data_IF_182721462306
#
_entry.id   IF_182721462306
#
_cell.length_a   1.000
_cell.length_b   1.000
_cell.length_c   1.000
_cell.angle_alpha   90.00
_cell.angle_beta   90.00
_cell.angle_gamma   90.00
#
_symmetry.space_group_name_H-M   'P 1'
#
loop_
_entity.id
_entity.type
_entity.pdbx_description
1 polymer ?
#
# COMPACT_ATOMS: atom_id res chain seq x y z
N UNK A 1 20.04 -4.11 -18.36
CA UNK A 1 19.83 -3.29 -17.53
C UNK A 1 18.76 -2.54 -17.54
N UNK A 2 18.09 -2.38 -18.77
CA UNK A 2 16.48 -1.20 -18.84
C UNK A 2 15.49 -2.28 -18.18
N UNK A 3 15.21 -4.02 -18.17
CA UNK A 3 13.87 -4.72 -17.77
C UNK A 3 14.68 -4.49 -16.14
N UNK A 4 15.65 -4.40 -15.42
CA UNK A 4 15.87 -4.27 -13.85
C UNK A 4 15.35 -3.13 -13.78
N UNK A 5 15.70 -1.94 -14.47
CA UNK A 5 15.57 -0.82 -13.96
C UNK A 5 13.71 -0.60 -14.16
N UNK A 6 13.08 -0.88 -15.05
CA UNK A 6 12.10 -1.12 -14.96
C UNK A 6 11.58 -1.93 -13.79
N UNK A 7 12.11 -2.77 -13.65
CA UNK A 7 11.33 -3.90 -11.78
C UNK A 7 11.53 -3.02 -10.62
N UNK A 8 12.62 -2.29 -10.90
CA UNK A 8 12.89 -1.35 -9.82
C UNK A 8 12.08 -0.32 -9.52
N UNK A 9 11.68 0.33 -10.37
CA UNK A 9 10.71 1.60 -10.75
C UNK A 9 9.28 0.89 -9.75
N UNK A 10 8.88 -0.02 -10.85
CA UNK A 10 7.37 -0.72 -10.27
C UNK A 10 7.12 -1.25 -8.84
N UNK A 11 8.36 -1.78 -8.58
CA UNK A 11 8.19 -2.25 -7.15
C UNK A 11 8.97 -1.33 -6.21
N UNK A 12 9.08 -0.15 -6.06
CA UNK A 12 9.55 1.07 -5.28
C UNK A 12 8.48 0.89 -4.07
N UNK A 13 9.03 0.67 -2.94
CA UNK A 13 7.96 0.92 -1.37
C UNK A 13 7.58 2.09 -1.63
N UNK A 14 6.75 2.60 -0.55
CA UNK A 14 5.94 4.03 -0.29
C UNK A 14 5.77 4.69 -1.65
N UNK A 15 6.07 4.36 -2.67
CA UNK A 15 5.88 5.32 -4.31
C UNK A 15 4.80 6.17 -4.00
N UNK A 16 3.70 5.65 -3.23
CA UNK A 16 2.64 7.01 -3.39
C UNK A 16 2.17 7.65 -2.19
N UNK A 17 3.40 7.07 -0.81
CA UNK A 17 2.72 7.22 0.53
C UNK A 17 2.78 9.22 0.70
N UNK A 18 4.22 9.37 0.06
CA UNK A 18 4.04 11.18 1.05
C UNK A 18 3.83 12.14 -0.05
N UNK A 19 4.36 13.54 0.05
CA UNK A 19 4.26 14.80 -0.50
C UNK A 19 4.13 14.34 -2.19
N UNK A 20 3.06 14.50 -3.04
CA UNK A 20 3.52 14.12 -4.31
C UNK A 20 2.54 12.66 -4.69
N UNK A 21 2.36 11.92 -3.92
CA UNK A 21 1.68 10.24 -3.84
C UNK A 21 0.73 10.26 -4.91
N UNK A 22 -0.36 11.31 -4.54
CA UNK A 22 -1.31 11.40 -5.93
C UNK A 22 -0.99 11.70 -7.06
N UNK A 23 0.13 12.39 -7.49
CA UNK A 23 0.18 12.95 -8.37
C UNK A 23 1.04 11.79 -9.08
N UNK A 24 2.32 11.24 -8.64
CA UNK A 24 2.48 9.70 -9.20
C UNK A 24 1.51 8.59 -9.47
N UNK A 25 0.56 8.49 -8.59
CA UNK A 25 -0.79 7.78 -9.03
C UNK A 25 -1.37 8.04 -10.39
N UNK A 26 -1.58 9.71 -10.64
CA UNK A 26 -2.53 10.02 -11.81
C UNK A 26 -0.84 10.43 -13.05
N UNK A 27 -0.21 10.31 -12.99
CA UNK A 27 1.16 10.25 -14.04
C UNK A 27 0.93 8.42 -14.54
N UNK A 28 0.92 7.42 -13.21
CA UNK A 28 0.53 6.16 -14.02
C UNK A 28 -0.76 5.63 -14.60
N UNK A 29 -1.73 6.15 -13.92
CA UNK A 29 -3.41 6.21 -14.40
C UNK A 29 -2.95 6.54 -15.88
N UNK A 30 -2.22 8.26 -15.98
CA UNK A 30 -2.39 8.63 -17.04
C UNK A 30 -1.57 8.27 -18.47
N UNK A 31 -0.67 6.58 -17.90
CA UNK A 31 0.29 6.07 -18.76
C UNK A 31 -0.20 5.05 -19.46
N UNK A 32 -1.23 3.97 -18.37
CA UNK A 32 -1.89 2.66 -18.40
C UNK A 32 -3.31 2.69 -18.18
N UNK A 33 -3.92 3.80 -18.08
CA UNK A 33 -5.49 3.85 -17.89
C UNK A 33 -5.54 3.04 -16.94
N UNK A 34 -7.34 2.89 -16.50
CA UNK A 34 -7.33 3.37 -14.58
C UNK A 34 -8.16 4.05 -14.25
N UNK A 35 -8.33 3.93 -12.80
CA UNK A 35 -9.18 5.08 -12.14
C UNK A 35 -8.33 4.53 -10.58
N UNK A 36 -8.17 3.80 -10.20
CA UNK A 36 -7.14 3.12 -8.30
C UNK A 36 -6.36 2.74 -9.02
N UNK A 37 -5.29 2.81 -8.40
CA UNK A 37 -4.12 1.83 -8.24
C UNK A 37 -4.31 1.12 -6.30
N UNK A 38 -4.70 -0.23 -6.97
CA UNK A 38 -4.72 -1.37 -5.90
C UNK A 38 -3.69 -1.80 -5.92
N UNK A 39 -3.10 -1.67 -4.68
CA UNK A 39 -1.34 -2.64 -4.54
C UNK A 39 -1.20 -3.28 -3.44
N UNK A 40 0.14 -3.95 -3.25
CA UNK A 40 0.77 -4.40 -1.93
C UNK A 40 1.96 -4.25 -1.29
N UNK A 41 2.77 -4.97 -1.06
CA UNK A 41 4.48 -4.62 -1.05
C UNK A 41 4.63 -4.09 0.02
N UNK A 42 3.87 -2.92 0.04
CA UNK A 42 4.57 -1.86 1.66
C UNK A 42 2.75 -2.17 2.26
N UNK A 43 3.24 -3.28 3.70
CA UNK A 43 2.33 -3.49 4.28
C UNK A 43 1.49 -2.13 4.94
N UNK A 44 0.32 -2.24 4.96
CA UNK A 44 -0.35 -1.16 5.98
C UNK A 44 0.58 -0.76 7.23
N UNK A 45 0.45 -1.47 8.07
CA UNK A 45 1.30 -1.06 9.27
C UNK A 45 2.60 -0.13 8.86
N UNK A 46 3.10 -0.25 7.99
CA UNK A 46 4.25 0.17 7.13
C UNK A 46 4.33 1.40 6.74
N UNK A 47 3.08 2.03 6.03
CA UNK A 47 2.58 2.71 5.57
C UNK A 47 2.25 3.76 6.91
N UNK A 48 1.26 3.24 8.05
CA UNK A 48 0.92 4.16 8.66
C UNK A 48 1.43 4.64 9.78
N UNK A 49 2.82 3.86 9.63
CA UNK A 49 3.99 4.41 10.73
C UNK A 49 4.09 3.46 12.16
N UNK A 50 3.19 1.92 12.02
CA UNK A 50 2.44 1.57 13.50
C UNK A 50 3.26 0.54 13.79
N UNK A 51 4.61 0.58 13.31
CA UNK A 51 5.48 -0.53 13.65
C UNK A 51 5.87 -0.41 15.05
N UNK A 52 5.52 -1.24 16.09
CA UNK A 52 5.81 -1.48 17.44
C UNK A 52 7.40 -1.86 17.24
N UNK A 53 8.21 -1.29 17.89
CA UNK A 53 9.62 -1.74 18.23
C UNK A 53 9.81 -3.18 18.20
N UNK A 54 10.86 -3.59 18.09
CA UNK A 54 10.40 -5.79 17.61
C UNK A 54 10.27 -5.78 19.04
N UNK A 55 10.64 -5.21 20.35
CA UNK A 55 11.08 -5.40 22.00
C UNK A 55 9.37 -5.53 22.54
N UNK A 56 8.53 -5.87 21.69
CA UNK A 56 7.03 -6.53 22.39
C UNK A 56 6.45 -7.81 22.65
N UNK A 57 6.88 -8.48 22.72
CA UNK A 57 6.18 -9.82 23.00
C UNK A 57 4.67 -9.87 23.78
N UNK A 58 4.05 -9.04 24.07
CA UNK A 58 2.75 -8.54 24.71
C UNK A 58 2.09 -7.58 24.25
N UNK A 59 2.37 -6.56 22.89
CA UNK A 59 1.24 -5.74 21.81
C UNK A 59 0.82 -6.61 21.03
N UNK A 60 -0.89 -6.48 20.91
CA UNK A 60 -1.32 -6.96 19.63
C UNK A 60 -1.13 -5.93 18.25
N UNK A 61 -0.43 -6.61 17.37
CA UNK A 61 0.56 -6.01 16.37
C UNK A 61 -0.73 -4.64 15.85
N UNK A 62 -0.73 -3.94 15.29
CA UNK A 62 -1.36 -3.18 14.26
C UNK A 62 -2.46 -3.61 14.00
N UNK A 63 -3.88 -3.11 14.23
CA UNK A 63 -5.02 -4.22 13.86
C UNK A 63 -5.40 -3.42 12.62
N UNK A 64 -5.07 -4.36 11.39
CA UNK A 64 -5.86 -3.92 10.01
C UNK A 64 -7.19 -4.44 10.01
N UNK A 65 -8.09 -3.43 9.78
CA UNK A 65 -9.30 -4.01 9.30
C UNK A 65 -9.68 -3.73 8.32
N UNK A 66 -9.50 -3.27 7.31
CA UNK A 66 -9.70 -3.34 5.91
C UNK A 66 -8.49 -2.70 5.09
N UNK A 67 -8.62 -2.70 3.98
CA UNK A 67 -8.08 -1.97 2.97
C UNK A 67 -7.55 -0.36 3.93
N UNK A 68 -6.40 0.11 3.10
CA UNK A 68 -6.09 1.45 3.57
C UNK A 68 -6.39 2.35 2.41
N UNK A 69 -6.88 3.74 2.29
CA UNK A 69 -7.36 4.28 0.78
C UNK A 69 -6.53 5.61 1.42
N UNK A 70 -5.46 6.25 0.47
CA UNK A 70 -4.96 6.92 0.36
C UNK A 70 -4.52 7.89 -0.99
N UNK A 71 -3.75 8.86 -0.74
CA UNK A 71 -3.63 9.65 -1.68
C UNK A 71 -4.66 10.05 -2.91
N UNK A 72 -5.21 11.15 -2.24
CA UNK A 72 -6.63 11.44 -2.46
C UNK A 72 -7.91 10.48 -2.88
N UNK A 73 -7.53 9.56 -2.32
CA UNK A 73 -8.80 8.52 -3.04
C UNK A 73 -8.11 7.56 -4.20
N UNK A 74 -7.10 7.46 -4.56
CA UNK A 74 -6.61 7.10 -5.85
C UNK A 74 -5.84 5.93 -5.61
N UNK A 75 -4.86 5.92 -4.32
CA UNK A 75 -4.15 4.29 -3.66
C UNK A 75 -5.16 3.59 -2.46
N UNK A 76 -4.90 2.39 -3.47
CA UNK A 76 -5.62 1.42 -2.02
C UNK A 76 -4.77 0.72 -1.54
N UNK A 77 -3.36 0.42 -0.37
CA UNK A 77 -3.00 -0.80 0.06
C UNK A 77 -3.60 -1.73 0.26
N UNK A 78 -4.04 -2.95 0.48
CA UNK A 78 -4.35 -4.02 0.36
C UNK A 78 -3.81 -5.05 0.99
N UNK A 79 -2.28 -5.00 1.59
CA UNK A 79 -1.25 -5.61 2.08
C UNK A 79 -1.17 -5.18 3.60
N UNK A 80 -2.29 -6.33 4.10
CA UNK A 80 -2.58 -6.45 5.76
C UNK A 80 -1.22 -7.06 6.80
N UNK A 81 -0.28 -7.34 6.13
CA UNK A 81 1.02 -7.58 6.84
C UNK A 81 1.11 -9.05 6.85
N UNK A 82 0.48 -10.18 6.38
CA UNK A 82 0.54 -11.81 6.65
C UNK A 82 1.44 -11.71 7.57
N UNK A 83 2.51 -11.67 6.61
CA UNK A 83 3.80 -12.32 7.58
C UNK A 83 4.44 -11.92 8.24
N UNK A 84 3.56 -10.56 9.26
CA UNK A 84 4.19 -10.04 10.67
C UNK A 84 2.54 -10.39 11.16
N UNK A 85 1.87 -11.92 11.26
CA UNK A 85 1.00 -11.99 11.67
C UNK A 85 -0.46 -11.04 11.58
N UNK A 86 -0.11 -10.01 10.29
CA UNK A 86 -1.57 -9.86 10.29
C UNK A 86 -2.71 -9.87 9.11
N UNK A 87 -3.56 -9.61 8.74
CA UNK A 87 -4.51 -9.73 7.85
C UNK A 87 -4.40 -10.11 6.47
N UNK A 88 -4.94 -11.62 6.04
CA UNK A 88 -5.03 -11.80 4.47
C UNK A 88 -6.50 -10.56 4.15
N UNK A 89 -5.97 -9.69 3.46
CA UNK A 89 -7.70 -9.25 2.94
C UNK A 89 -8.02 -9.46 1.82
N UNK A 90 -9.47 -9.63 2.03
CA UNK A 90 -9.64 -9.60 0.59
C UNK A 90 -11.22 -8.81 0.61
N UNK A 91 -11.55 -7.72 -0.70
CA UNK A 91 -12.88 -6.57 -0.93
C UNK A 91 -13.26 -6.63 -2.26
N UNK A 92 -14.56 -6.29 -2.29
CA UNK A 92 -14.67 -6.52 -3.75
C UNK A 92 -14.54 -4.95 -3.84
N UNK A 93 -14.01 -4.99 -5.22
CA UNK A 93 -14.09 -3.54 -5.92
C UNK A 93 -15.95 -3.18 -6.55
N UNK A 94 -15.94 -1.73 -7.24
CA UNK A 94 -15.43 -0.68 -6.15
C UNK A 94 -15.35 -0.93 -4.97
N UNK A 95 -14.61 0.05 -4.11
CA UNK A 95 -14.84 0.16 -2.70
C UNK A 95 -15.93 1.03 -2.14
N UNK A 96 -17.12 1.23 -1.79
CA UNK A 96 -18.10 1.77 -1.58
C UNK A 96 -18.04 2.33 -0.54
N UNK A 97 -18.06 3.53 0.33
CA UNK A 97 -18.04 4.18 1.20
C UNK A 97 -18.97 3.63 2.29
#
# INVERSE_FOLDING_TARGET
>A
DECWDLFRKLTKRFAFRDEGGAEAVRELMTTYGGQRVVHGHSPIPYLLGEVGTEDGENGSGPVVNGPHVYADGLAIAMDGGVTMAGKLLVVQLPLHD
#
